data_IF_540423967512
#
_entry.id   IF_540423967512
#
_cell.length_a   1.000
_cell.length_b   1.000
_cell.length_c   1.000
_cell.angle_alpha   90.00
_cell.angle_beta   90.00
_cell.angle_gamma   90.00
#
_symmetry.space_group_name_H-M   'P 1'
#
loop_
_entity.id
_entity.type
_entity.pdbx_description
1 polymer ?
#
# COMPACT_ATOMS: atom_id res chain seq x y z
N UNK A 1 -16.46 -22.16 -0.12
CA UNK A 1 -15.47 -22.28 -1.90
C UNK A 1 -14.41 -22.62 -1.31
N UNK A 2 -13.36 -23.34 -1.47
CA UNK A 2 -11.88 -23.14 -1.25
C UNK A 2 -11.17 -22.80 -2.00
N UNK A 3 -10.70 -21.14 -2.23
CA UNK A 3 -9.73 -20.44 -2.90
C UNK A 3 -7.97 -20.77 -3.28
N UNK A 4 -7.36 -21.32 -3.63
CA UNK A 4 -6.23 -21.11 -2.97
C UNK A 4 -4.92 -20.71 -3.23
N UNK A 5 -5.54 -18.81 -3.43
CA UNK A 5 -5.20 -17.71 -3.78
C UNK A 5 -5.74 -16.84 -3.69
N UNK A 6 -5.47 -15.43 -2.76
CA UNK A 6 -6.22 -14.56 -2.77
C UNK A 6 -5.14 -13.52 -4.02
N UNK A 7 -5.97 -13.03 -5.06
CA UNK A 7 -5.00 -11.49 -5.74
C UNK A 7 -5.64 -10.56 -5.70
N UNK A 8 -5.28 -9.26 -5.39
CA UNK A 8 -5.84 -7.84 -4.91
C UNK A 8 -5.09 -7.13 -6.31
N UNK A 9 -5.50 -6.65 -7.03
CA UNK A 9 -5.24 -5.94 -8.25
C UNK A 9 -5.22 -4.23 -7.85
N UNK A 10 -4.20 -3.92 -7.43
CA UNK A 10 -4.29 -2.23 -6.89
C UNK A 10 -3.66 -1.28 -8.74
N UNK A 11 -3.53 -2.57 -10.04
CA UNK A 11 -3.19 -1.36 -10.82
C UNK A 11 -3.62 -0.67 -11.32
N UNK A 12 -3.69 0.79 -11.52
CA UNK A 12 -4.08 2.29 -11.45
C UNK A 12 -5.01 2.72 -10.39
N UNK A 13 -4.46 2.21 -9.11
CA UNK A 13 -5.24 2.86 -8.04
C UNK A 13 -4.13 3.63 -7.33
N UNK A 14 -4.94 5.39 -7.53
CA UNK A 14 -3.98 6.26 -6.98
C UNK A 14 -4.10 6.49 -5.56
N UNK A 15 -4.49 5.50 -5.18
CA UNK A 15 -4.75 5.73 -3.21
C UNK A 15 -6.14 6.30 -2.68
N UNK A 16 -6.51 7.23 -2.12
CA UNK A 16 -7.58 7.60 -1.71
C UNK A 16 -7.67 7.27 0.04
N UNK A 17 -8.48 6.66 0.57
CA UNK A 17 -8.23 7.40 1.85
C UNK A 17 -7.57 5.90 2.64
N UNK A 18 -6.90 7.14 3.65
CA UNK A 18 -5.69 6.74 4.37
C UNK A 18 -6.20 5.28 5.06
N UNK A 19 -6.98 5.65 6.22
CA UNK A 19 -7.45 4.27 7.09
C UNK A 19 -8.00 3.67 6.53
N UNK A 20 -8.36 3.71 5.16
CA UNK A 20 -9.05 2.23 4.77
C UNK A 20 -8.22 1.29 3.70
N UNK A 21 -6.49 1.67 3.67
CA UNK A 21 -5.28 0.97 2.82
C UNK A 21 -4.46 0.36 4.52
N UNK A 22 -4.84 1.15 5.17
CA UNK A 22 -4.48 0.56 6.96
C UNK A 22 -5.27 -0.78 7.42
N UNK A 23 -7.08 -0.52 7.18
CA UNK A 23 -7.78 -1.71 7.82
C UNK A 23 -7.75 -2.22 6.51
N UNK A 24 -7.25 -2.35 5.45
CA UNK A 24 -7.45 -3.58 4.49
C UNK A 24 -6.15 -4.34 5.18
N UNK A 25 -4.87 -3.63 5.17
CA UNK A 25 -3.72 -4.65 5.80
C UNK A 25 -4.43 -4.86 6.72
N UNK A 26 -4.76 -4.39 8.00
CA UNK A 26 -5.22 -5.29 9.45
C UNK A 26 -5.89 -6.55 8.85
N UNK A 27 -6.58 -6.56 7.79
CA UNK A 27 -7.38 -7.63 7.26
C UNK A 27 -6.74 -9.48 7.23
N UNK A 28 -5.38 -9.04 6.80
CA UNK A 28 -4.47 -10.35 6.67
C UNK A 28 -2.97 -10.44 7.46
N UNK A 29 -2.72 -9.20 8.48
CA UNK A 29 -1.58 -9.28 9.37
C UNK A 29 -2.02 -9.88 10.83
N UNK A 30 -0.78 -10.17 11.64
CA UNK A 30 -0.99 -10.98 12.67
C UNK A 30 -1.10 -9.73 13.79
N UNK A 31 -1.17 -9.91 15.19
CA UNK A 31 -0.97 -9.41 16.40
C UNK A 31 0.18 -8.64 16.40
N UNK A 32 0.34 -7.56 16.53
CA UNK A 32 1.53 -6.50 16.70
C UNK A 32 2.28 -6.13 15.17
N UNK A 33 2.15 -6.11 14.32
CA UNK A 33 2.24 -6.11 13.21
C UNK A 33 2.47 -4.46 12.92
N UNK A 34 3.31 -4.45 12.63
CA UNK A 34 2.94 -2.66 12.04
C UNK A 34 2.97 -2.82 10.89
N UNK A 35 2.15 -1.53 10.38
CA UNK A 35 1.54 -1.48 9.01
C UNK A 35 2.49 -0.28 8.30
N UNK A 36 2.57 0.99 8.96
CA UNK A 36 3.09 2.12 9.01
C UNK A 36 3.09 3.39 9.69
N UNK A 37 4.33 4.51 9.45
CA UNK A 37 4.41 5.13 10.71
C UNK A 37 4.51 7.05 9.82
N UNK A 38 3.58 7.54 10.69
CA UNK A 38 3.53 8.48 9.67
C UNK A 38 4.26 9.51 10.57
N UNK A 39 5.03 10.87 10.10
CA UNK A 39 5.79 11.54 10.91
C UNK A 39 5.92 12.68 10.32
N UNK A 40 5.06 14.11 11.09
CA UNK A 40 5.15 15.37 10.45
C UNK A 40 6.45 16.22 10.98
N UNK A 41 6.02 17.28 10.26
CA UNK A 41 7.54 18.58 10.31
C UNK A 41 8.16 18.04 11.64
N UNK A 42 7.06 18.52 13.13
CA UNK A 42 7.74 18.28 14.31
C UNK A 42 8.63 17.10 14.71
N UNK A 43 9.24 15.95 13.90
CA UNK A 43 9.29 14.16 14.27
C UNK A 43 8.46 14.04 15.20
N UNK A 44 6.85 14.39 15.13
CA UNK A 44 6.17 13.46 16.20
C UNK A 44 5.51 12.25 15.39
N UNK A 45 6.34 10.86 15.98
CA UNK A 45 5.45 9.55 14.93
C UNK A 45 4.29 9.05 15.31
N UNK A 46 3.25 8.54 14.55
CA UNK A 46 2.04 8.24 14.97
C UNK A 46 2.55 7.01 14.16
N UNK A 47 2.47 5.82 14.83
CA UNK A 47 2.32 3.71 14.72
C UNK A 47 1.18 3.46 13.99
N UNK A 48 1.03 2.98 12.77
CA UNK A 48 -0.43 2.20 12.57
C UNK A 48 0.04 0.87 12.45
N UNK A 49 -0.64 -0.13 13.47
CA UNK A 49 -0.41 -1.42 13.89
C UNK A 49 -1.39 -2.82 13.64
N UNK A 50 -1.54 -3.81 14.04
CA UNK A 50 -2.82 -4.60 14.49
C UNK A 50 -2.58 -4.58 15.96
N UNK A 51 -3.33 -5.13 16.31
CA UNK A 51 -4.33 -4.99 17.64
C UNK A 51 -4.23 -6.73 18.15
N UNK A 52 -4.63 -7.26 16.78
CA UNK A 52 -5.28 -8.81 17.02
C UNK A 52 -4.85 -9.48 15.81
N UNK A 53 -5.64 -10.52 15.43
CA UNK A 53 -5.05 -11.55 14.08
C UNK A 53 -6.33 -10.88 13.19
N UNK A 54 -5.68 -10.81 12.02
CA UNK A 54 -6.33 -10.28 10.91
C UNK A 54 -7.31 -11.41 10.73
N UNK A 55 -8.62 -11.25 10.57
CA UNK A 55 -9.17 -12.65 10.35
C UNK A 55 -9.88 -13.34 9.31
N UNK A 56 -9.22 -12.73 7.86
CA UNK A 56 -9.09 -12.77 7.00
C UNK A 56 -8.91 -14.68 5.85
N UNK A 57 -7.84 -14.40 5.74
CA UNK A 57 -7.26 -16.10 5.14
C UNK A 57 -5.75 -16.13 5.64
N UNK A 58 -5.36 -16.83 5.53
CA UNK A 58 -3.86 -17.62 5.64
C UNK A 58 -3.22 -17.98 4.19
N UNK A 59 -4.47 -17.98 3.46
CA UNK A 59 -3.82 -18.86 1.90
C UNK A 59 -2.49 -17.32 1.61
N UNK A 60 -1.77 -17.77 0.57
CA UNK A 60 -1.35 -17.15 -0.48
C UNK A 60 -1.62 -15.97 -0.90
N UNK A 61 -1.47 -14.93 -0.95
CA UNK A 61 -1.74 -13.39 -1.23
C UNK A 61 -0.68 -12.93 -2.20
N UNK A 62 -1.02 -12.19 -3.32
CA UNK A 62 -0.39 -11.63 -4.20
C UNK A 62 -1.42 -10.00 -4.57
N UNK A 63 -0.28 -9.54 -4.75
CA UNK A 63 -0.84 -7.46 -5.04
C UNK A 63 -0.36 -7.70 -6.39
N UNK A 64 -1.29 -7.10 -7.32
CA UNK A 64 -0.97 -6.81 -8.65
C UNK A 64 -0.68 -5.24 -8.19
N UNK A 65 0.21 -4.32 -8.88
CA UNK A 65 0.98 -3.38 -8.77
C UNK A 65 1.17 -2.40 -10.08
N UNK A 66 1.35 -1.53 -10.16
CA UNK A 66 1.43 -0.50 -11.30
C UNK A 66 2.37 0.51 -10.81
N UNK A 67 2.63 1.46 -11.95
CA UNK A 67 3.30 2.95 -11.79
C UNK A 67 2.59 3.98 -11.36
N UNK A 68 1.26 3.22 -11.20
CA UNK A 68 0.22 4.97 -11.23
C UNK A 68 -0.53 4.00 -9.90
N UNK A 69 0.04 2.35 -8.71
CA UNK A 69 -0.26 2.55 -7.16
C UNK A 69 0.38 3.52 -6.59
N UNK A 70 -0.65 4.32 -5.80
CA UNK A 70 -0.05 5.73 -5.36
C UNK A 70 -0.38 5.31 -3.41
N UNK A 71 -0.30 6.73 -3.03
CA UNK A 71 -0.35 6.67 -1.82
C UNK A 71 -0.98 5.09 -0.88
N UNK A 72 -1.83 5.77 -0.21
CA UNK A 72 -2.94 4.40 0.27
C UNK A 72 -2.80 3.39 -0.29
N UNK A 73 -2.50 3.29 -1.33
CA UNK A 73 -2.18 1.74 -2.23
C UNK A 73 -0.97 1.04 -1.77
N UNK A 74 0.51 2.21 -1.63
CA UNK A 74 1.36 1.82 -1.48
C UNK A 74 1.30 1.32 0.30
N UNK A 75 0.60 2.60 0.92
CA UNK A 75 0.65 1.78 2.22
C UNK A 75 0.57 0.10 2.61
N UNK A 76 -0.92 0.00 1.95
CA UNK A 76 -1.71 -1.57 1.61
C UNK A 76 -0.22 -2.60 1.31
N UNK A 77 0.36 -1.97 0.14
CA UNK A 77 1.54 -2.93 -0.81
C UNK A 77 2.51 -2.89 0.19
N UNK A 78 2.99 -1.99 0.72
CA UNK A 78 4.49 -2.31 1.87
C UNK A 78 3.80 -2.69 3.16
N UNK A 79 2.84 -2.75 3.52
CA UNK A 79 2.60 -2.96 4.59
C UNK A 79 2.41 -4.76 4.55
N UNK A 80 2.05 -5.25 3.88
CA UNK A 80 1.82 -6.85 3.51
C UNK A 80 3.08 -7.51 2.43
N UNK A 81 3.85 -6.54 1.70
CA UNK A 81 5.28 -6.82 1.61
C UNK A 81 6.25 -7.21 2.57
N UNK A 82 6.24 -5.79 3.65
CA UNK A 82 7.59 -5.97 4.56
C UNK A 82 7.15 -7.12 5.56
N UNK A 83 5.84 -7.35 5.85
CA UNK A 83 5.59 -8.03 6.97
C UNK A 83 5.72 -9.65 6.26
N UNK A 84 6.20 -9.86 4.75
CA UNK A 84 6.18 -11.16 4.42
C UNK A 84 4.33 -11.89 4.30
N UNK A 85 3.94 -10.57 4.05
CA UNK A 85 2.30 -11.61 4.28
C UNK A 85 1.89 -11.26 2.93
N UNK A 86 2.31 -10.78 1.66
CA UNK A 86 2.40 -10.76 0.32
C UNK A 86 3.27 -10.70 -0.41
N UNK A 87 3.23 -11.64 -1.73
CA UNK A 87 4.17 -11.17 -2.63
C UNK A 87 3.49 -9.70 -3.68
N UNK A 88 4.40 -9.35 -4.20
CA UNK A 88 4.49 -8.23 -5.20
C UNK A 88 4.38 -8.63 -7.06
N UNK A 89 3.63 -8.30 -7.46
CA UNK A 89 3.56 -8.50 -8.43
C UNK A 89 3.34 -7.38 -10.10
N UNK A 90 4.11 -6.87 -10.91
CA UNK A 90 4.25 -5.64 -11.19
C UNK A 90 5.49 -4.61 -11.93
N UNK A 91 4.98 -3.21 -11.91
CA UNK A 91 6.20 -2.59 -11.89
C UNK A 91 6.02 -1.92 -10.97
N UNK A 92 6.93 -1.37 -10.63
CA UNK A 92 7.80 -0.29 -9.67
C UNK A 92 6.57 0.98 -9.36
N UNK A 93 5.87 1.14 -7.92
CA UNK A 93 4.70 1.89 -8.09
C UNK A 93 5.39 3.61 -7.90
N UNK A 94 4.01 4.19 -7.76
CA UNK A 94 4.49 5.99 -8.39
C UNK A 94 5.33 6.75 -6.99
N UNK A 95 5.51 6.07 -5.89
CA UNK A 95 6.41 6.78 -4.88
C UNK A 95 5.06 8.03 -4.37
N UNK A 96 4.31 8.33 -4.02
CA UNK A 96 3.55 9.16 -3.19
C UNK A 96 3.49 9.21 -1.88
N UNK A 97 4.32 8.90 -1.08
CA UNK A 97 4.01 8.68 0.59
C UNK A 97 4.49 9.98 1.27
N UNK A 98 3.47 10.90 0.90
CA UNK A 98 2.74 12.10 1.87
C UNK A 98 1.71 12.51 2.25
N UNK A 99 0.99 12.76 3.46
CA UNK A 99 -0.21 13.40 3.68
C UNK A 99 -0.52 14.80 3.47
N UNK A 100 -1.31 15.38 2.73
CA UNK A 100 -1.68 17.02 2.12
C UNK A 100 -3.12 17.09 2.48
N UNK A 101 -2.94 17.94 3.28
CA UNK A 101 -4.47 19.33 3.81
C UNK A 101 -4.70 20.11 2.55
N UNK A 102 -6.22 20.67 2.91
CA UNK A 102 -6.45 21.55 1.99
C UNK A 102 -6.86 22.90 2.85
N UNK A 103 -6.07 23.76 3.07
CA UNK A 103 -5.91 24.92 3.75
C UNK A 103 -7.19 25.88 2.67
N UNK A 104 -8.35 26.39 3.26
CA UNK A 104 -9.06 27.26 2.34
C UNK A 104 -8.83 28.80 2.43
N UNK A 105 -8.50 29.45 1.97
CA UNK A 105 -7.80 31.12 1.42
C UNK A 105 -9.44 32.03 1.80
N UNK A 106 -9.39 32.94 2.46
CA UNK A 106 -10.91 34.10 2.82
C UNK A 106 -11.12 34.51 1.53
N UNK A 107 -10.34 34.33 0.16
CA UNK A 107 -10.90 34.68 -0.70
C UNK A 107 -11.64 33.82 -1.72
N UNK A 108 -11.67 32.17 -0.95
CA UNK A 108 -12.35 31.02 -1.83
C UNK A 108 -11.46 30.58 -2.41
N UNK A 109 -10.24 30.31 -2.41
CA UNK A 109 -8.96 29.78 -3.23
C UNK A 109 -8.02 28.82 -1.95
N UNK A 110 -7.72 28.05 -2.41
CA UNK A 110 -7.08 26.59 -1.21
C UNK A 110 -5.75 26.41 -1.83
N UNK A 111 -4.82 26.14 -0.72
CA UNK A 111 -3.65 25.86 -1.19
C UNK A 111 -3.81 24.33 -0.18
N UNK A 112 -2.76 23.39 -1.28
CA UNK A 112 -2.96 21.89 -0.98
C UNK A 112 -1.31 21.66 -0.46
N UNK A 113 -1.24 21.48 0.91
CA UNK A 113 -0.26 21.85 1.81
C UNK A 113 0.33 20.22 2.61
N UNK A 114 1.42 19.74 2.11
CA UNK A 114 2.18 18.63 2.72
C UNK A 114 2.47 19.00 4.22
N UNK A 115 1.54 18.25 5.18
CA UNK A 115 1.70 18.25 6.65
C UNK A 115 2.77 17.38 6.80
N UNK A 116 2.68 15.97 6.57
CA UNK A 116 3.27 15.39 6.93
C UNK A 116 3.66 14.04 5.73
N UNK A 117 5.08 12.81 6.42
CA UNK A 117 4.97 11.64 5.38
C UNK A 117 4.68 10.41 6.07
N UNK A 118 5.06 9.48 5.54
CA UNK A 118 4.91 8.04 5.87
C UNK A 118 5.84 7.06 5.54
N UNK A 119 6.33 6.44 6.44
CA UNK A 119 7.31 5.32 5.72
C UNK A 119 6.76 3.70 5.87
N UNK A 120 7.44 2.38 5.40
CA UNK A 120 7.06 1.89 5.19
C UNK A 120 7.70 0.96 7.07
N UNK A 121 6.92 -0.30 6.60
CA UNK A 121 7.42 -1.09 8.65
C UNK A 121 8.80 -1.44 8.50
N UNK A 122 9.21 -1.30 7.11
CA UNK A 122 11.05 -1.49 7.18
C UNK A 122 11.57 -0.01 7.29
N UNK A 123 11.05 0.81 8.01
CA UNK A 123 11.70 2.50 7.83
C UNK A 123 12.00 2.92 6.56
N UNK A 124 11.87 2.36 5.42
CA UNK A 124 11.75 3.19 3.93
C UNK A 124 11.17 3.79 3.76
N UNK A 125 11.71 5.06 2.87
CA UNK A 125 11.21 6.06 2.65
C UNK A 125 10.73 6.11 1.20
N UNK A 126 9.48 5.83 0.94
CA UNK A 126 8.81 5.61 -0.20
C UNK A 126 8.50 6.79 -1.16
N UNK A 127 8.56 8.33 -0.57
CA UNK A 127 8.64 8.95 -1.64
C UNK A 127 9.55 9.58 -2.45
N UNK A 128 9.26 9.52 -4.07
CA UNK A 128 9.73 10.12 -5.00
C UNK A 128 10.39 8.70 -5.84
N UNK A 129 10.46 7.56 -4.72
CA UNK A 129 10.64 6.30 -4.57
C UNK A 129 10.26 5.46 -5.36
N UNK A 130 8.70 5.07 -4.69
CA UNK A 130 7.62 3.77 -4.81
C UNK A 130 8.12 2.50 -4.07
N UNK A 131 7.39 1.78 -4.17
CA UNK A 131 7.79 0.15 -4.14
C UNK A 131 8.01 -0.68 -5.10
N UNK A 132 9.27 -1.23 -5.14
CA UNK A 132 9.81 -2.38 -6.03
C UNK A 132 9.07 -4.18 -5.94
N UNK A 133 8.22 -4.40 -6.85
CA UNK A 133 7.73 -5.58 -6.87
C UNK A 133 8.79 -6.77 -6.92
N UNK A 134 8.43 -7.43 -6.01
CA UNK A 134 9.19 -8.85 -5.60
C UNK A 134 9.46 -10.03 -7.33
N UNK A 135 8.56 -9.46 -7.86
CA UNK A 135 8.53 -10.16 -9.05
C UNK A 135 8.00 -9.08 -10.53
N UNK A 136 9.08 -8.15 -10.94
CA UNK A 136 9.10 -7.94 -12.38
C UNK A 136 8.01 -8.36 -13.14
N UNK A 137 7.08 -7.72 -13.44
CA UNK A 137 6.12 -8.35 -14.71
C UNK A 137 5.46 -7.23 -14.95
N UNK A 138 5.86 -6.48 -16.50
CA UNK A 138 4.47 -5.99 -16.85
C UNK A 138 3.25 -6.37 -17.32
N UNK A 139 2.48 -6.02 -16.73
CA UNK A 139 0.91 -6.24 -16.93
C UNK A 139 -0.04 -5.59 -17.28
N UNK A 140 -0.36 -4.58 -18.62
CA UNK A 140 -1.34 -3.65 -18.71
C UNK A 140 -2.84 -3.46 -18.30
N UNK A 141 -3.48 -2.80 -17.69
CA UNK A 141 -4.53 -3.07 -17.03
C UNK A 141 -5.96 -3.27 -17.95
N UNK A 142 -5.31 -3.38 -18.87
CA UNK A 142 -6.29 -3.77 -19.82
C UNK A 142 -5.99 -5.78 -19.89
N UNK A 143 -5.62 -6.44 -19.10
CA UNK A 143 -5.27 -7.37 -18.77
C UNK A 143 -5.43 -8.14 -17.88
N UNK A 144 -6.33 -9.45 -17.83
CA UNK A 144 -7.12 -10.22 -17.12
C UNK A 144 -5.89 -10.19 -15.78
N UNK A 145 -6.19 -10.02 -14.31
CA UNK A 145 -5.16 -10.21 -13.33
C UNK A 145 -4.50 -11.65 -13.23
N UNK A 146 -5.35 -12.68 -13.53
CA UNK A 146 -4.71 -13.65 -12.94
C UNK A 146 -3.84 -14.33 -14.56
N UNK A 147 -4.11 -13.68 -15.37
CA UNK A 147 -2.76 -14.14 -16.65
C UNK A 147 -1.51 -13.73 -15.89
N UNK A 148 -1.48 -12.39 -15.17
CA UNK A 148 -0.44 -11.42 -14.81
C UNK A 148 0.56 -12.18 -13.63
N UNK A 149 -0.33 -13.28 -12.60
CA UNK A 149 0.55 -14.14 -12.77
C UNK A 149 1.65 -14.87 -13.03
N UNK A 150 2.77 -15.01 -12.77
CA UNK A 150 3.60 -16.60 -13.02
C UNK A 150 3.15 -17.64 -12.95
N UNK A 151 3.49 -18.38 -13.32
CA UNK A 151 3.60 -19.97 -13.60
C UNK A 151 3.75 -20.86 -12.01
N UNK A 152 5.01 -20.16 -11.46
CA UNK A 152 5.33 -20.35 -10.11
C UNK A 152 4.29 -20.27 -8.86
N UNK A 153 3.46 -18.98 -8.83
CA UNK A 153 2.47 -18.45 -8.00
C UNK A 153 0.89 -18.97 -7.80
N UNK A 154 0.63 -19.96 -8.93
CA UNK A 154 -0.46 -20.48 -9.56
C UNK A 154 -0.69 -22.06 -8.99
#
# INVERSE_FOLDING_TARGET
QKAQLLLIDLRGNTGGYFPGGVDVARLFLKKDAFITFVSDKKQNVVTYQTYEDGPYTDQPLVLLVDEKTASASEILSAALQDNGRARLVGTKTFGKAVIQTVERLNDGSAVVVTIARYETPNHTNINKQGIQPDVVKECPKSTRPVECLPKPIL
#
